data_IF_673469915786
#
_entry.id   IF_673469915786
#
_cell.length_a   1.000
_cell.length_b   1.000
_cell.length_c   1.000
_cell.angle_alpha   90.00
_cell.angle_beta   90.00
_cell.angle_gamma   90.00
#
_symmetry.space_group_name_H-M   'P 1'
#
loop_
_entity.id
_entity.type
_entity.pdbx_description
1 polymer ?
#
# COMPACT_ATOMS: atom_id res chain seq x y z
N UNK A 1 12.93 -8.18 8.47
CA UNK A 1 12.17 -8.63 9.53
C UNK A 1 10.65 -8.45 9.85
N UNK A 2 10.26 -6.71 9.48
CA UNK A 2 8.48 -6.89 9.79
C UNK A 2 8.06 -5.84 8.06
N UNK A 3 7.31 -6.48 7.97
CA UNK A 3 6.05 -5.44 6.52
C UNK A 3 5.21 -5.64 7.59
N UNK A 4 5.27 -3.45 7.15
CA UNK A 4 3.74 -2.64 7.97
C UNK A 4 2.65 -2.40 6.62
N UNK A 5 1.85 -2.69 6.99
CA UNK A 5 1.13 -1.61 5.46
C UNK A 5 -0.19 -1.15 6.49
N UNK A 6 -0.61 -0.22 6.05
CA UNK A 6 -1.84 0.90 6.75
C UNK A 6 -3.13 0.20 6.08
N UNK A 7 -3.76 -1.19 6.26
CA UNK A 7 -4.97 -1.55 5.59
C UNK A 7 -5.83 -0.95 4.93
N UNK A 8 -5.75 0.52 5.66
CA UNK A 8 -7.01 1.83 5.12
C UNK A 8 -6.35 1.93 3.64
N UNK A 9 -5.57 1.70 3.11
CA UNK A 9 -4.97 2.39 1.82
C UNK A 9 -5.30 1.00 0.45
N UNK A 10 -4.60 0.92 -0.16
CA UNK A 10 -4.29 -0.13 -0.87
C UNK A 10 -5.17 -1.51 -0.88
N UNK A 11 -4.67 -2.28 0.29
CA UNK A 11 -5.53 -3.06 0.58
C UNK A 11 -7.14 -3.36 1.08
N UNK A 12 -7.63 -2.42 1.66
CA UNK A 12 -9.04 -2.34 2.19
C UNK A 12 -9.52 -1.38 0.24
N UNK A 13 -8.76 -0.42 0.22
CA UNK A 13 -8.92 -0.04 -1.26
C UNK A 13 -10.36 0.20 -1.79
N UNK A 14 -11.49 0.74 -0.83
CA UNK A 14 -12.74 1.41 -1.10
C UNK A 14 -13.21 2.44 -0.12
N UNK A 15 -12.40 3.18 0.83
CA UNK A 15 -12.18 4.22 1.41
C UNK A 15 -13.31 3.74 2.72
N UNK A 16 -13.38 2.86 2.85
CA UNK A 16 -14.76 2.15 3.75
C UNK A 16 -14.39 1.81 5.16
N UNK A 17 -12.71 1.52 5.38
CA UNK A 17 -12.22 1.17 6.83
C UNK A 17 -11.14 1.72 6.72
N UNK A 18 -10.94 1.36 8.52
CA UNK A 18 -9.44 1.58 9.20
C UNK A 18 -8.71 0.32 9.48
N UNK A 19 -7.54 0.06 8.67
CA UNK A 19 -6.91 -0.89 9.38
C UNK A 19 -5.48 -0.88 9.51
N UNK A 20 -4.54 -1.87 10.44
CA UNK A 20 -3.31 -1.95 10.31
C UNK A 20 -3.11 -3.37 10.12
N UNK A 21 -1.98 -3.49 9.69
CA UNK A 21 -0.94 -5.09 9.20
C UNK A 21 0.33 -5.23 9.60
N UNK A 22 0.42 -6.15 10.39
CA UNK A 22 2.04 -6.38 10.64
C UNK A 22 2.31 -7.71 10.44
N UNK A 23 3.13 -8.35 9.46
CA UNK A 23 3.83 -9.66 9.00
C UNK A 23 5.21 -9.49 9.54
N UNK A 24 5.48 -11.05 9.61
CA UNK A 24 7.00 -11.24 9.76
C UNK A 24 7.14 -12.73 9.65
N UNK A 25 8.19 -13.17 8.75
CA UNK A 25 8.63 -14.61 8.69
C UNK A 25 9.06 -15.22 10.50
N UNK A 26 9.65 -14.19 11.15
CA UNK A 26 9.80 -15.06 12.58
C UNK A 26 8.57 -14.97 13.71
N UNK A 27 8.13 -16.15 13.90
CA UNK A 27 7.43 -15.80 15.28
C UNK A 27 7.10 -15.32 16.17
N UNK A 28 8.55 -15.85 16.86
CA UNK A 28 9.15 -14.97 18.16
C UNK A 28 8.91 -13.60 17.88
N UNK A 29 9.21 -12.73 17.19
CA UNK A 29 8.62 -11.41 17.24
C UNK A 29 6.88 -10.57 17.00
N UNK A 30 6.39 -11.95 16.16
CA UNK A 30 4.77 -11.94 15.83
C UNK A 30 3.64 -12.33 17.38
N UNK A 31 4.86 -12.75 18.59
CA UNK A 31 4.30 -13.30 19.47
C UNK A 31 4.68 -11.87 20.45
N UNK A 32 5.81 -11.73 20.09
CA UNK A 32 5.56 -10.47 21.36
C UNK A 32 4.43 -9.40 21.15
N UNK A 33 4.26 -8.85 19.57
CA UNK A 33 3.79 -8.29 19.07
C UNK A 33 2.21 -8.04 19.31
N UNK A 34 1.89 -9.61 19.43
CA UNK A 34 0.53 -9.81 19.64
C UNK A 34 0.72 -9.52 21.15
N UNK A 35 1.02 -9.33 22.25
CA UNK A 35 1.51 -9.77 23.38
C UNK A 35 0.91 -8.03 23.65
N UNK A 36 1.59 -7.09 23.19
CA UNK A 36 1.37 -5.94 22.95
C UNK A 36 0.04 -5.35 21.92
N UNK A 37 -0.77 -6.16 21.53
CA UNK A 37 -1.88 -6.10 20.84
C UNK A 37 -3.12 -6.22 21.84
N UNK A 38 -2.52 -7.19 22.58
CA UNK A 38 -3.67 -7.63 23.58
C UNK A 38 -3.54 -6.23 24.73
N UNK A 39 -2.77 -6.78 25.35
CA UNK A 39 -2.16 -5.31 26.45
C UNK A 39 -2.94 -3.70 26.32
N UNK A 40 -2.70 -3.21 24.95
CA UNK A 40 -2.95 -1.90 24.14
C UNK A 40 -4.40 -1.98 23.87
N UNK A 41 -5.11 -2.93 23.42
CA UNK A 41 -6.32 -2.93 23.05
C UNK A 41 -6.18 -2.95 21.63
N UNK A 42 -5.31 -2.75 21.16
CA UNK A 42 -5.00 -2.49 19.38
C UNK A 42 -5.78 -3.41 18.19
N UNK A 43 -7.15 -4.18 18.40
CA UNK A 43 -7.45 -5.09 17.81
C UNK A 43 -8.52 -4.26 17.09
N UNK A 44 -8.24 -4.87 16.25
CA UNK A 44 -9.06 -4.65 14.65
C UNK A 44 -11.02 -5.46 14.79
N UNK A 45 -12.21 -4.94 14.43
CA UNK A 45 -12.82 -4.65 14.52
C UNK A 45 -13.52 -6.18 13.32
N UNK A 46 -13.99 -7.31 13.58
CA UNK A 46 -14.01 -8.17 12.77
C UNK A 46 -15.13 -7.96 11.78
N UNK A 47 -15.79 -6.72 11.75
CA UNK A 47 -16.83 -6.01 10.30
C UNK A 47 -15.58 -5.65 9.48
N UNK A 48 -14.64 -4.74 10.11
CA UNK A 48 -13.38 -3.66 9.32
C UNK A 48 -12.50 -5.11 8.48
N UNK A 49 -12.11 -6.19 9.52
CA UNK A 49 -11.44 -7.19 9.61
C UNK A 49 -12.27 -7.60 7.73
N UNK A 50 -13.06 -8.01 7.80
CA UNK A 50 -14.56 -8.75 6.53
C UNK A 50 -13.97 -7.70 5.28
N UNK A 51 -14.50 -6.49 5.48
CA UNK A 51 -14.35 -5.06 4.26
C UNK A 51 -12.98 -5.43 4.00
N UNK A 52 -11.49 -5.28 4.45
CA UNK A 52 -10.47 -5.34 4.23
C UNK A 52 -10.08 -6.93 3.27
N UNK A 53 -10.77 -7.90 4.00
CA UNK A 53 -10.59 -8.87 2.77
C UNK A 53 -11.12 -9.21 1.64
N UNK A 54 -12.78 -8.42 1.94
CA UNK A 54 -13.03 -8.65 0.32
C UNK A 54 -12.45 -7.45 -0.60
N UNK A 55 -11.54 -6.18 0.10
CA UNK A 55 -11.03 -5.41 -0.86
C UNK A 55 -9.39 -6.41 -1.34
N UNK A 56 -8.63 -7.20 -0.48
CA UNK A 56 -7.95 -7.74 -1.07
C UNK A 56 -8.17 -9.10 -2.55
N UNK A 57 -9.77 -9.41 -2.53
CA UNK A 57 -10.40 -9.91 -4.01
C UNK A 57 -9.89 -9.62 -5.16
N UNK A 58 -9.79 -8.17 -5.38
CA UNK A 58 -9.50 -7.43 -6.46
C UNK A 58 -8.48 -6.86 -6.32
N UNK A 59 -7.10 -6.54 -5.12
CA UNK A 59 -6.15 -5.82 -5.31
C UNK A 59 -4.87 -6.11 -6.45
N UNK A 60 -5.03 -6.97 -7.18
CA UNK A 60 -3.83 -7.32 -8.23
C UNK A 60 -5.28 -6.36 -9.14
N UNK A 61 -5.61 -6.72 -9.62
CA UNK A 61 -6.67 -6.03 -10.52
C UNK A 61 -6.84 -4.43 -10.59
N UNK A 62 -7.05 -3.76 -9.37
CA UNK A 62 -6.97 -2.61 -9.20
C UNK A 62 -5.30 -2.09 -9.00
N UNK A 63 -4.65 -2.84 -8.17
CA UNK A 63 -3.48 -1.66 -8.26
C UNK A 63 -2.20 -2.37 -10.13
N UNK A 64 -2.79 -3.00 -10.88
CA UNK A 64 -2.98 -3.23 -12.39
C UNK A 64 -3.32 -1.45 -12.84
N UNK A 65 -4.23 -1.41 -12.72
CA UNK A 65 -4.97 -0.23 -13.21
C UNK A 65 -4.08 1.23 -12.63
N UNK A 66 -4.38 0.90 -11.21
CA UNK A 66 -3.74 2.13 -10.46
C UNK A 66 -2.24 2.43 -11.06
N UNK A 67 -1.51 1.52 -11.29
CA UNK A 67 0.00 1.67 -11.91
C UNK A 67 -0.11 2.19 -14.02
N UNK A 68 -1.20 1.67 -14.21
CA UNK A 68 -1.36 1.79 -16.05
C UNK A 68 -1.80 3.51 -15.69
N UNK A 69 -3.08 4.20 -15.19
CA UNK A 69 -3.61 5.65 -14.89
C UNK A 69 -2.78 6.06 -14.29
N UNK A 70 -1.93 6.01 -13.11
CA UNK A 70 -0.93 6.64 -13.11
C UNK A 70 0.57 7.29 -14.09
N UNK A 71 1.06 6.48 -14.87
CA UNK A 71 1.90 6.17 -15.96
C UNK A 71 1.68 7.22 -16.83
N UNK A 72 0.30 7.02 -17.13
CA UNK A 72 -0.35 8.28 -18.79
C UNK A 72 -0.72 9.33 -17.94
N UNK A 73 -0.74 9.32 -16.61
CA UNK A 73 -1.00 11.01 -15.69
C UNK A 73 0.38 11.88 -15.44
N UNK A 74 1.47 10.82 -15.22
CA UNK A 74 2.79 11.29 -15.30
C UNK A 74 3.38 11.41 -16.14
N UNK A 75 3.23 10.73 -17.65
CA UNK A 75 3.45 10.77 -18.68
C UNK A 75 2.64 12.63 -19.07
N UNK A 76 1.44 12.74 -19.28
CA UNK A 76 0.91 13.89 -19.45
C UNK A 76 1.63 15.36 -18.92
N UNK A 77 1.63 15.24 -17.56
CA UNK A 77 2.24 16.33 -16.72
C UNK A 77 2.91 16.27 -17.15
N UNK A 78 3.95 16.04 -17.49
CA UNK A 78 5.48 15.80 -17.08
C UNK A 78 6.21 16.66 -18.56
N UNK A 79 4.81 16.78 -19.99
CA UNK A 79 5.16 17.61 -20.93
C UNK A 79 4.23 18.72 -20.74
N UNK A 80 3.15 18.99 -19.43
CA UNK A 80 2.81 20.31 -19.22
C UNK A 80 3.41 21.74 -19.09
N UNK A 81 3.28 22.32 -19.80
CA UNK A 81 3.83 23.99 -19.32
C UNK A 81 3.94 24.41 -17.67
N UNK A 82 2.36 24.11 -17.51
CA UNK A 82 2.49 24.68 -15.64
C UNK A 82 2.97 23.50 -14.95
N UNK A 83 3.74 22.47 -15.27
CA UNK A 83 3.94 21.76 -14.27
C UNK A 83 5.65 21.63 -14.36
N UNK A 84 5.71 22.19 -12.84
CA UNK A 84 7.70 22.39 -12.64
C UNK A 84 8.56 21.05 -13.20
N UNK A 85 7.58 20.27 -12.04
CA UNK A 85 8.03 18.54 -12.08
C UNK A 85 7.45 17.61 -11.38
N UNK A 86 7.62 15.92 -12.21
CA UNK A 86 6.60 15.67 -11.80
C UNK A 86 7.55 13.92 -10.98
N UNK A 87 6.68 13.52 -9.92
CA UNK A 87 7.77 12.62 -9.19
C UNK A 87 6.99 11.19 -9.53
N UNK A 88 7.19 10.45 -9.98
CA UNK A 88 6.74 8.98 -10.69
C UNK A 88 7.66 7.54 -10.37
N UNK A 89 7.75 6.98 -9.79
CA UNK A 89 9.04 6.21 -9.73
C UNK A 89 9.22 5.20 -11.33
N UNK A 90 7.92 5.06 -11.85
CA UNK A 90 8.29 4.64 -13.18
C UNK A 90 8.73 5.40 -14.86
N UNK A 91 8.85 6.57 -14.08
CA UNK A 91 9.64 7.64 -14.91
C UNK A 91 11.00 7.34 -14.93
N UNK A 92 11.73 7.26 -16.36
CA UNK A 92 13.09 6.99 -16.36
C UNK A 92 13.54 8.97 -15.69
N UNK A 93 13.05 9.87 -15.92
CA UNK A 93 13.37 10.98 -14.88
C UNK A 93 13.25 11.19 -13.55
N UNK A 94 12.73 9.69 -13.02
CA UNK A 94 12.75 9.70 -11.14
C UNK A 94 14.55 9.31 -11.07
N UNK A 95 14.87 10.27 -9.79
CA UNK A 95 16.50 10.07 -9.12
C UNK A 95 16.49 8.39 -8.96
N UNK A 96 15.72 7.31 -8.68
CA UNK A 96 15.13 5.97 -8.04
C UNK A 96 14.62 5.48 -9.09
N UNK A 97 14.45 5.42 -10.56
CA UNK A 97 13.39 5.08 -10.92
C UNK A 97 14.49 3.25 -11.24
N UNK A 98 16.01 3.27 -11.64
CA UNK A 98 16.57 1.79 -11.54
C UNK A 98 16.16 1.16 -10.29
N UNK A 99 16.31 1.58 -9.21
CA UNK A 99 16.08 0.94 -7.81
C UNK A 99 14.76 0.52 -8.33
N UNK A 100 13.35 1.43 -8.55
CA UNK A 100 12.26 0.78 -8.34
C UNK A 100 12.25 -0.69 -9.11
N UNK A 101 13.04 -0.53 -10.31
CA UNK A 101 12.81 -2.00 -11.39
C UNK A 101 13.66 -2.92 -10.56
N UNK A 102 14.35 -2.80 -9.68
CA UNK A 102 14.99 -3.96 -9.25
C UNK A 102 13.70 -4.69 -8.59
N UNK A 103 14.24 -6.31 -9.01
CA UNK A 103 13.51 -6.91 -8.13
C UNK A 103 14.00 -8.02 -7.15
#
# INVERSE_FOLDING_TARGET
DLVVHSATKYLGGHGDSTAGVVISAQHALLGQLRNFAIILGAMLSPFESHLIKRGLQTLSLRMERHCSNAFKVAQYLQGHASVAQVYYPGLTSHPQHDLATEL
#
